data_IF_478208365185
#
_entry.id   IF_478208365185
#
_cell.length_a   1.000
_cell.length_b   1.000
_cell.length_c   1.000
_cell.angle_alpha   90.00
_cell.angle_beta   90.00
_cell.angle_gamma   90.00
#
_symmetry.space_group_name_H-M   'P 1'
#
loop_
_entity.id
_entity.type
_entity.pdbx_description
1 polymer ?
#
# COMPACT_ATOMS: atom_id res chain seq x y z
N UNK A 1 5.93 10.03 32.11
CA UNK A 1 5.89 8.80 31.39
C UNK A 1 5.47 7.77 32.00
N UNK A 2 4.44 7.18 31.30
CA UNK A 2 2.99 6.36 31.25
C UNK A 2 3.56 4.93 31.48
N UNK A 3 3.52 4.18 32.12
CA UNK A 3 3.85 2.76 32.27
C UNK A 3 2.13 2.02 32.90
N UNK A 4 2.07 0.87 31.45
CA UNK A 4 0.91 0.37 31.78
C UNK A 4 1.68 -1.15 32.01
N UNK A 5 0.98 -1.92 32.37
CA UNK A 5 1.36 -3.52 32.84
C UNK A 5 0.07 -4.09 32.60
N UNK A 6 0.53 -5.16 31.44
CA UNK A 6 -0.86 -6.02 31.12
C UNK A 6 -0.85 -7.64 32.56
N UNK A 7 -1.51 -8.11 32.61
CA UNK A 7 -1.54 -9.31 33.31
C UNK A 7 -1.91 -11.03 32.92
N UNK A 8 -2.16 -10.95 31.39
CA UNK A 8 -1.67 -12.13 31.01
C UNK A 8 -0.74 -11.93 29.55
N UNK A 9 -0.94 -11.07 28.74
CA UNK A 9 -0.45 -10.85 27.24
C UNK A 9 -0.38 -9.66 26.93
N UNK A 10 0.66 -9.10 26.11
CA UNK A 10 0.83 -7.95 25.09
C UNK A 10 0.88 -8.75 23.70
N UNK A 11 -0.66 -7.98 22.95
CA UNK A 11 -0.50 -8.24 21.43
C UNK A 11 -0.16 -7.25 20.58
N UNK A 12 1.13 -7.52 20.09
CA UNK A 12 1.40 -6.69 18.74
C UNK A 12 1.31 -6.29 17.29
N UNK A 13 0.56 -5.47 17.11
CA UNK A 13 0.17 -5.53 15.88
C UNK A 13 0.80 -4.72 15.20
N UNK A 14 2.51 -4.58 15.58
CA UNK A 14 3.50 -3.54 14.90
C UNK A 14 3.73 -4.59 14.00
N UNK A 15 4.97 -4.44 12.99
CA UNK A 15 5.17 -5.74 11.66
C UNK A 15 6.18 -6.79 12.57
N UNK A 16 6.78 -7.61 12.48
CA UNK A 16 7.42 -8.73 13.22
C UNK A 16 9.18 -8.50 13.55
N UNK A 17 9.45 -7.51 12.55
CA UNK A 17 11.11 -6.93 12.85
C UNK A 17 10.43 -5.90 13.83
N UNK A 18 9.84 -4.89 13.55
CA UNK A 18 10.02 -3.52 15.26
C UNK A 18 9.44 -4.12 16.26
N UNK A 19 8.08 -5.48 16.31
CA UNK A 19 7.72 -6.63 17.63
C UNK A 19 8.83 -7.09 18.18
N UNK A 20 10.04 -7.61 17.37
CA UNK A 20 11.46 -7.94 17.80
C UNK A 20 12.63 -7.03 17.93
N UNK A 21 12.17 -6.09 17.21
CA UNK A 21 12.93 -4.94 18.09
C UNK A 21 12.61 -3.81 20.18
N UNK A 22 11.09 -4.56 19.92
CA UNK A 22 11.02 -4.28 21.24
C UNK A 22 11.17 -4.95 22.25
N UNK A 23 11.53 -6.26 21.88
CA UNK A 23 11.94 -7.29 22.84
C UNK A 23 13.25 -7.29 22.89
N UNK A 24 13.49 -7.82 24.65
CA UNK A 24 14.82 -8.11 24.54
C UNK A 24 15.71 -9.46 24.04
N UNK A 25 16.86 -9.31 23.36
CA UNK A 25 17.27 -10.08 22.59
C UNK A 25 17.28 -11.61 23.13
N UNK A 26 17.35 -11.62 24.19
CA UNK A 26 17.90 -13.04 24.86
C UNK A 26 16.79 -13.99 24.74
N UNK A 27 15.20 -13.03 24.93
CA UNK A 27 13.87 -13.74 24.82
C UNK A 27 13.62 -14.43 23.87
N UNK A 28 14.23 -14.08 22.44
CA UNK A 28 13.65 -14.59 21.08
C UNK A 28 14.09 -15.98 20.81
N UNK A 29 14.01 -16.92 20.12
CA UNK A 29 14.74 -18.31 19.96
C UNK A 29 15.74 -17.66 18.70
N UNK A 30 16.69 -17.74 18.52
CA UNK A 30 17.62 -17.83 17.28
C UNK A 30 17.07 -17.99 15.72
N UNK A 31 15.85 -18.99 15.63
CA UNK A 31 15.37 -19.68 14.35
C UNK A 31 14.09 -18.52 14.17
N UNK A 32 13.85 -17.75 15.12
CA UNK A 32 12.98 -16.86 14.46
C UNK A 32 13.19 -15.61 14.38
N UNK A 33 14.40 -15.38 15.04
CA UNK A 33 15.40 -14.04 14.46
C UNK A 33 15.90 -14.00 12.76
N UNK A 34 16.35 -15.28 12.76
CA UNK A 34 17.00 -15.62 11.51
C UNK A 34 16.24 -15.36 10.44
N UNK A 35 15.10 -16.19 10.61
CA UNK A 35 13.41 -16.05 10.01
C UNK A 35 12.89 -14.80 9.57
N UNK A 36 12.73 -13.90 10.23
CA UNK A 36 12.82 -12.80 9.96
C UNK A 36 13.14 -11.77 9.83
N UNK A 37 14.76 -12.06 9.38
CA UNK A 37 16.18 -11.27 8.76
C UNK A 37 15.98 -11.93 7.35
N UNK A 38 15.59 -12.74 7.16
CA UNK A 38 15.36 -13.13 6.07
C UNK A 38 14.19 -13.36 4.71
N UNK A 39 13.05 -12.75 6.23
CA UNK A 39 11.92 -12.78 5.13
C UNK A 39 12.15 -11.33 4.11
N UNK A 40 11.83 -11.33 3.06
CA UNK A 40 11.55 -10.05 1.93
C UNK A 40 10.61 -9.05 2.24
N UNK A 41 10.56 -7.74 2.59
CA UNK A 41 9.84 -7.10 2.68
C UNK A 41 9.13 -7.13 1.24
N UNK A 42 7.78 -6.61 1.66
CA UNK A 42 6.96 -6.10 0.36
C UNK A 42 7.65 -5.10 -0.18
N UNK A 43 7.98 -4.69 -1.82
CA UNK A 43 8.25 -3.39 -2.43
C UNK A 43 6.78 -2.47 -2.20
N UNK A 44 7.07 -1.25 -2.30
CA UNK A 44 6.03 0.23 -2.01
C UNK A 44 4.41 -0.14 -3.08
N UNK A 45 3.70 0.52 -2.61
CA UNK A 45 2.76 1.00 -3.36
C UNK A 45 2.76 2.09 -3.66
N UNK A 46 2.50 2.76 -4.97
CA UNK A 46 1.92 3.91 -5.64
C UNK A 46 0.65 4.04 -5.01
N UNK A 47 -0.23 5.00 -4.77
CA UNK A 47 -1.97 5.10 -4.43
C UNK A 47 -2.32 6.10 -4.84
N UNK A 48 -3.26 5.98 -6.12
CA UNK A 48 -4.16 7.57 -6.56
C UNK A 48 -5.44 7.16 -6.38
N UNK A 49 -5.49 8.74 -5.30
CA UNK A 49 -7.27 8.97 -5.03
C UNK A 49 -8.02 9.70 -6.01
N UNK A 50 -8.76 9.39 -6.55
CA UNK A 50 -9.50 10.40 -7.69
C UNK A 50 -11.41 10.68 -7.61
N UNK A 51 -11.53 11.81 -7.56
CA UNK A 51 -12.94 11.75 -7.65
C UNK A 51 -13.76 12.01 -9.48
N UNK A 52 -14.18 11.55 -9.75
CA UNK A 52 -14.77 11.76 -11.03
C UNK A 52 -15.95 11.82 -11.26
N UNK A 53 -16.51 12.67 -12.12
CA UNK A 53 -17.88 12.51 -12.82
C UNK A 53 -18.29 11.27 -13.34
N UNK A 54 -20.01 10.80 -12.53
CA UNK A 54 -20.33 10.02 -13.26
C UNK A 54 -21.32 9.74 -14.97
N UNK A 55 -20.78 10.96 -15.12
CA UNK A 55 -22.31 11.12 -16.24
C UNK A 55 -21.67 10.44 -17.70
N UNK A 56 -22.62 9.55 -18.09
CA UNK A 56 -21.84 8.96 -19.32
C UNK A 56 -21.78 7.67 -19.00
N UNK A 57 -20.98 7.15 -18.18
CA UNK A 57 -20.78 5.59 -17.04
C UNK A 57 -22.23 4.64 -17.19
N UNK A 58 -21.74 3.32 -17.62
CA UNK A 58 -22.70 2.60 -17.51
C UNK A 58 -23.20 1.87 -15.80
N UNK A 59 -24.43 1.95 -16.05
CA UNK A 59 -24.86 1.47 -14.51
C UNK A 59 -24.44 -0.09 -14.12
N UNK A 60 -24.19 -0.60 -15.11
CA UNK A 60 -23.38 -1.90 -14.45
C UNK A 60 -21.60 -1.57 -14.78
N UNK A 61 -21.30 -0.71 -13.97
CA UNK A 61 -19.94 -0.51 -13.56
C UNK A 61 -19.67 -1.21 -12.37
N UNK A 62 -18.44 -2.34 -12.63
CA UNK A 62 -17.93 -3.32 -12.07
C UNK A 62 -17.11 -1.88 -10.47
N UNK A 63 -17.02 -2.63 -9.78
CA UNK A 63 -16.69 -2.13 -8.31
C UNK A 63 -14.65 -2.63 -8.49
N UNK A 64 -14.59 -4.06 -8.81
CA UNK A 64 -13.14 -4.08 -9.30
C UNK A 64 -12.56 -3.87 -10.62
N UNK A 65 -11.88 -3.56 -10.79
CA UNK A 65 -10.98 -4.03 -11.97
C UNK A 65 -9.35 -4.07 -11.57
N UNK A 66 -8.85 -5.26 -12.87
CA UNK A 66 -7.50 -4.89 -13.17
C UNK A 66 -6.75 -4.84 -14.60
N UNK A 67 -5.77 -4.00 -14.58
CA UNK A 67 -5.13 -3.39 -15.66
C UNK A 67 -3.75 -4.02 -15.43
N UNK A 68 -3.28 -4.86 -16.59
CA UNK A 68 -2.12 -5.16 -16.79
C UNK A 68 -2.26 -4.81 -17.98
N UNK A 69 -0.60 -4.14 -18.01
CA UNK A 69 -0.21 -3.33 -19.25
C UNK A 69 0.67 -4.44 -20.12
N UNK A 70 1.40 -5.16 -19.76
CA UNK A 70 2.27 -6.18 -20.25
C UNK A 70 2.38 -7.38 -19.70
N UNK A 71 1.95 -8.25 -20.42
CA UNK A 71 1.70 -9.77 -19.84
C UNK A 71 3.01 -10.68 -20.12
N UNK A 72 3.95 -9.99 -20.84
CA UNK A 72 5.53 -10.41 -20.95
C UNK A 72 6.54 -9.69 -20.09
N UNK A 73 6.07 -8.93 -19.30
CA UNK A 73 7.19 -8.52 -17.95
C UNK A 73 6.32 -9.44 -17.21
N UNK A 74 5.51 -9.68 -17.07
CA UNK A 74 5.02 -10.33 -15.69
C UNK A 74 4.26 -9.59 -14.97
N UNK A 75 3.47 -10.23 -13.96
CA UNK A 75 2.08 -9.60 -12.95
C UNK A 75 2.84 -8.69 -11.70
N UNK A 76 4.24 -9.05 -11.50
CA UNK A 76 5.26 -8.43 -10.38
C UNK A 76 6.01 -7.36 -11.14
N UNK A 77 5.85 -7.02 -11.94
CA UNK A 77 6.82 -6.03 -12.61
C UNK A 77 6.25 -4.85 -12.83
N UNK A 78 7.34 -3.87 -12.06
CA UNK A 78 7.09 -2.01 -11.44
C UNK A 78 6.29 -1.60 -12.64
N UNK A 79 4.72 -0.99 -12.36
CA UNK A 79 4.13 -0.33 -12.92
C UNK A 79 2.76 -0.83 -13.77
N UNK A 80 3.37 -2.21 -13.72
CA UNK A 80 2.91 -3.17 -14.64
C UNK A 80 1.31 -3.33 -14.57
N UNK A 81 0.99 -3.58 -13.40
CA UNK A 81 -0.56 -4.12 -12.89
C UNK A 81 -0.81 -3.01 -12.16
N UNK A 82 -2.09 -2.38 -12.32
CA UNK A 82 -2.77 -1.56 -11.28
C UNK A 82 -4.05 -2.16 -10.84
N UNK A 83 -4.60 -2.08 -10.04
CA UNK A 83 -6.03 -2.09 -9.31
C UNK A 83 -6.51 -1.05 -9.00
N UNK A 84 -7.69 -1.25 -9.35
CA UNK A 84 -8.58 -0.12 -9.80
C UNK A 84 -10.12 -0.33 -8.71
N UNK A 85 -10.29 0.12 -7.61
CA UNK A 85 -11.53 -0.18 -7.03
C UNK A 85 -12.12 1.40 -6.67
N UNK A 86 -13.38 1.22 -7.60
CA UNK A 86 -14.09 2.49 -7.54
C UNK A 86 -15.98 1.89 -6.08
N UNK A 87 -15.61 2.51 -4.34
CA UNK A 87 -16.18 1.79 -3.77
C UNK A 87 -17.70 2.31 -4.23
N UNK A 88 -17.44 4.05 -3.91
CA UNK A 88 -18.82 4.46 -4.37
C UNK A 88 -19.92 3.93 -5.44
N UNK A 89 -20.06 2.61 -6.12
CA UNK A 89 -20.54 1.69 -7.00
C UNK A 89 -21.49 0.83 -5.57
N UNK A 90 -20.63 0.88 -4.52
CA UNK A 90 -21.46 -0.04 -3.41
C UNK A 90 -22.21 0.83 -2.79
N UNK A 91 -21.47 2.06 -2.07
CA UNK A 91 -22.04 2.56 -1.25
C UNK A 91 -21.91 4.44 -1.85
N UNK A 92 -23.26 4.76 -2.31
CA UNK A 92 -23.24 5.69 -2.77
C UNK A 92 -23.17 7.27 -2.30
N UNK A 93 -23.06 7.06 -0.85
CA UNK A 93 -22.68 7.87 0.31
C UNK A 93 -21.49 8.11 0.85
N UNK A 94 -20.55 7.53 -0.55
CA UNK A 94 -18.74 7.39 -0.11
C UNK A 94 -18.18 8.89 -1.10
N UNK A 95 -19.64 9.26 -1.85
CA UNK A 95 -19.13 10.54 -3.09
C UNK A 95 -20.00 11.16 -2.66
N UNK A 96 -20.00 12.76 -2.88
CA UNK A 96 -20.96 13.38 -3.62
C UNK A 96 -22.09 12.98 -4.64
N UNK A 97 -23.89 13.39 -4.51
CA UNK A 97 -24.93 12.75 -5.84
C UNK A 97 -23.91 13.18 -7.20
N UNK A 98 -23.73 12.59 -8.32
CA UNK A 98 -23.61 12.68 -9.59
C UNK A 98 -22.17 12.26 -9.86
N UNK A 99 -21.31 11.56 -8.41
CA UNK A 99 -19.55 11.60 -8.55
C UNK A 99 -19.75 9.90 -7.95
N UNK A 100 -18.04 9.55 -8.79
CA UNK A 100 -17.56 8.41 -7.74
C UNK A 100 -16.11 8.91 -7.23
N UNK A 101 -15.82 7.25 -6.13
CA UNK A 101 -14.59 7.93 -5.89
C UNK A 101 -13.70 6.24 -6.21
N UNK A 102 -12.76 6.98 -6.90
CA UNK A 102 -11.97 5.43 -7.09
C UNK A 102 -10.46 5.79 -6.14
N UNK A 103 -10.29 4.32 -5.95
CA UNK A 103 -8.87 4.18 -5.59
C UNK A 103 -7.64 3.06 -6.50
N UNK A 104 -7.07 3.55 -7.15
CA UNK A 104 -6.07 2.86 -7.62
C UNK A 104 -4.67 2.84 -7.43
N UNK A 105 -4.26 1.69 -7.11
CA UNK A 105 -2.69 1.33 -6.70
C UNK A 105 -2.25 0.19 -7.47
N UNK A 106 -0.62 0.20 -7.45
CA UNK A 106 0.36 -0.94 -7.45
C UNK A 106 0.20 -1.93 -6.35
N UNK A 107 0.03 -3.15 -7.16
CA UNK A 107 -0.07 -4.31 -5.99
C UNK A 107 1.42 -4.32 -5.59
N UNK A 108 2.05 -3.71 -4.71
CA UNK A 108 3.61 -4.10 -3.80
C UNK A 108 4.65 -4.45 -4.97
N UNK A 109 4.67 -3.19 -5.93
CA UNK A 109 5.83 -3.87 -6.99
C UNK A 109 6.02 -2.17 -7.74
N UNK A 110 5.91 -0.94 -6.66
CA UNK A 110 6.88 -0.16 -6.75
C UNK A 110 8.08 -0.42 -5.70
N UNK A 111 9.32 -0.10 -6.74
CA UNK A 111 10.81 -0.27 -5.98
C UNK A 111 10.66 0.42 -5.02
N UNK A 112 10.67 0.36 -3.51
CA UNK A 112 11.54 0.81 -2.72
C UNK A 112 12.50 1.90 -2.68
N UNK A 113 13.59 1.41 -3.38
CA UNK A 113 15.14 1.64 -3.35
C UNK A 113 14.89 3.39 -4.29
N UNK A 114 13.73 3.61 -5.11
CA UNK A 114 13.92 4.93 -5.88
C UNK A 114 13.46 5.96 -4.27
N UNK A 115 13.09 5.26 -3.53
CA UNK A 115 12.42 6.39 -2.64
C UNK A 115 13.42 6.52 -1.48
N UNK A 116 13.98 5.78 -1.02
CA UNK A 116 14.91 5.52 0.00
C UNK A 116 15.81 6.76 -0.22
N UNK A 117 16.08 7.33 1.63
CA UNK A 117 16.89 8.30 1.47
C UNK A 117 16.20 10.30 0.83
N UNK A 118 15.14 9.86 0.60
CA UNK A 118 14.32 11.18 -0.17
C UNK A 118 13.73 11.61 1.26
N UNK A 119 13.90 13.24 1.64
CA UNK A 119 12.81 13.66 2.08
C UNK A 119 11.38 14.18 1.53
N UNK A 120 10.34 13.34 2.40
CA UNK A 120 8.83 13.39 1.77
C UNK A 120 8.58 14.70 1.58
N UNK A 121 9.28 15.78 2.35
CA UNK A 121 8.95 17.16 2.00
C UNK A 121 9.78 17.98 0.61
N UNK A 122 10.96 17.42 0.43
CA UNK A 122 11.72 17.75 -0.85
C UNK A 122 10.86 17.90 -1.93
N UNK A 123 11.36 19.04 -3.23
CA UNK A 123 11.09 18.96 -4.23
C UNK A 123 11.33 17.82 -5.04
N UNK A 124 12.18 16.91 -4.87
CA UNK A 124 12.58 15.79 -5.62
C UNK A 124 11.45 14.74 -5.43
N UNK A 125 11.39 14.55 -3.77
CA UNK A 125 10.49 13.22 -3.70
C UNK A 125 9.26 14.15 -4.34
N UNK A 126 8.50 14.85 -4.56
CA UNK A 126 7.15 15.15 -5.14
C UNK A 126 7.13 15.16 -6.63
N UNK A 127 8.53 15.55 -6.94
CA UNK A 127 8.85 15.32 -8.20
C UNK A 127 8.53 14.00 -9.27
N UNK A 128 9.30 13.11 -8.15
CA UNK A 128 9.09 11.68 -8.89
C UNK A 128 7.58 11.21 -8.27
N UNK A 129 7.48 11.64 -7.16
CA UNK A 129 5.85 11.06 -7.03
C UNK A 129 5.21 11.33 -8.24
N UNK A 130 5.22 12.54 -8.70
CA UNK A 130 4.43 13.08 -10.27
C UNK A 130 4.48 11.74 -11.28
N UNK A 131 6.02 12.09 -11.60
CA UNK A 131 6.43 11.36 -12.67
C UNK A 131 5.61 9.51 -12.50
N UNK A 132 6.11 9.05 -11.30
CA UNK A 132 5.98 7.75 -10.81
C UNK A 132 4.02 7.75 -11.28
N UNK A 133 3.13 8.77 -11.04
CA UNK A 133 2.10 8.58 -11.00
C UNK A 133 1.28 8.98 -12.24
N UNK A 134 2.04 9.01 -13.24
CA UNK A 134 1.77 8.80 -14.96
C UNK A 134 2.10 7.60 -15.18
N UNK A 135 3.03 6.75 -15.06
CA UNK A 135 3.27 5.64 -15.91
C UNK A 135 2.11 4.32 -15.50
#
# INVERSE_FOLDING_TARGET
MQFVRARKAVISNASMWDTASLLPKETLPKSYVDRINTTPQCESFMHLHLGFDATGLRDDLGIHHIVVNDWERGVDADQNVVLISVPSVLSPDLAPPGKHVLHAYTPGTEPFELWEGLDPKSNEYKQLKQERSEA
#
